data_IF_390479060278
#
_entry.id   IF_390479060278
#
_cell.length_a   1.000
_cell.length_b   1.000
_cell.length_c   1.000
_cell.angle_alpha   90.00
_cell.angle_beta   90.00
_cell.angle_gamma   90.00
#
_symmetry.space_group_name_H-M   'P 1'
#
loop_
_entity.id
_entity.type
_entity.pdbx_description
1 polymer ?
#
# COMPACT_ATOMS: atom_id res chain seq x y z
N UNK A 1 16.47 -30.18 -24.73
CA UNK A 1 16.96 -29.23 -23.98
C UNK A 1 17.08 -28.96 -22.81
N UNK A 2 18.81 -28.77 -22.68
CA UNK A 2 19.31 -28.64 -21.61
C UNK A 2 19.46 -27.73 -20.33
N UNK A 3 18.57 -27.76 -19.43
CA UNK A 3 18.37 -26.49 -18.42
C UNK A 3 19.80 -26.29 -17.70
N UNK A 4 20.07 -25.64 -18.18
CA UNK A 4 21.04 -24.00 -17.70
C UNK A 4 20.52 -24.56 -15.82
N UNK A 5 21.68 -24.98 -15.12
CA UNK A 5 21.19 -25.19 -13.49
C UNK A 5 22.34 -24.05 -13.21
N UNK A 6 21.30 -22.70 -13.06
CA UNK A 6 22.25 -21.46 -12.51
C UNK A 6 22.62 -21.47 -10.95
N UNK A 7 22.23 -22.18 -9.96
CA UNK A 7 22.36 -22.68 -8.84
C UNK A 7 24.05 -23.28 -9.28
N UNK A 8 24.06 -24.34 -10.11
CA UNK A 8 25.22 -25.04 -9.82
C UNK A 8 26.21 -24.38 -10.37
N UNK A 9 26.24 -23.28 -11.21
CA UNK A 9 27.28 -22.38 -12.02
C UNK A 9 27.17 -21.36 -11.23
N UNK A 10 26.88 -20.79 -9.62
CA UNK A 10 27.10 -19.97 -8.67
C UNK A 10 27.99 -20.76 -7.69
N UNK A 11 27.57 -21.91 -7.30
CA UNK A 11 28.45 -22.84 -6.36
C UNK A 11 29.51 -23.18 -6.96
N UNK A 12 29.63 -23.09 -8.45
CA UNK A 12 31.21 -23.41 -8.72
C UNK A 12 32.08 -22.30 -8.82
N UNK A 13 31.41 -21.33 -8.58
CA UNK A 13 31.93 -19.61 -8.54
C UNK A 13 32.23 -19.28 -9.89
N UNK A 14 31.67 -20.03 -11.01
CA UNK A 14 31.80 -20.11 -12.35
C UNK A 14 31.12 -18.27 -12.85
N UNK A 15 30.02 -17.69 -12.24
CA UNK A 15 29.42 -16.72 -12.05
C UNK A 15 29.13 -16.47 -10.69
N UNK A 16 30.08 -14.86 -10.95
CA UNK A 16 30.04 -14.58 -9.59
C UNK A 16 28.68 -13.67 -8.60
N UNK A 17 27.70 -13.42 -9.91
CA UNK A 17 26.55 -12.58 -9.76
C UNK A 17 25.66 -12.11 -10.67
N UNK A 18 24.31 -12.63 -10.20
CA UNK A 18 23.08 -12.66 -11.41
C UNK A 18 22.56 -11.82 -10.95
N UNK A 19 22.28 -10.73 -11.58
CA UNK A 19 21.25 -9.65 -11.35
C UNK A 19 20.34 -9.76 -12.57
N UNK A 20 19.02 -9.49 -12.60
CA UNK A 20 18.17 -9.28 -13.54
C UNK A 20 17.88 -7.34 -14.26
N UNK A 21 18.01 -7.93 -15.35
CA UNK A 21 18.30 -6.82 -16.32
C UNK A 21 17.32 -6.45 -16.55
N UNK A 22 16.88 -4.97 -15.69
CA UNK A 22 15.81 -3.50 -15.82
C UNK A 22 15.39 -3.46 -17.53
N UNK A 23 13.93 -4.07 -17.70
CA UNK A 23 13.36 -3.63 -18.52
C UNK A 23 13.01 -2.20 -18.71
N UNK A 24 13.96 -1.62 -19.22
CA UNK A 24 13.49 0.51 -19.38
C UNK A 24 12.29 0.77 -20.10
N UNK A 25 11.79 -0.13 -21.09
CA UNK A 25 10.36 0.24 -21.42
C UNK A 25 8.79 0.16 -19.92
N UNK A 26 9.32 -0.83 -19.12
CA UNK A 26 8.59 -0.66 -18.19
C UNK A 26 8.73 0.21 -16.80
N UNK A 27 9.56 0.59 -16.87
CA UNK A 27 10.37 1.24 -16.35
C UNK A 27 10.51 2.47 -16.17
N UNK A 28 10.38 3.34 -17.64
CA UNK A 28 9.86 4.83 -18.41
C UNK A 28 8.19 4.63 -18.24
N UNK A 29 7.35 3.35 -18.18
CA UNK A 29 5.98 3.72 -18.26
C UNK A 29 5.74 3.99 -16.95
N UNK A 30 6.22 3.49 -16.08
CA UNK A 30 6.59 3.61 -13.91
C UNK A 30 6.83 4.97 -14.19
N UNK A 31 7.94 5.86 -14.26
CA UNK A 31 8.09 7.27 -14.43
C UNK A 31 7.17 7.72 -15.17
N UNK A 32 6.53 7.71 -16.16
CA UNK A 32 5.18 8.54 -16.77
C UNK A 32 4.27 8.71 -16.23
N UNK A 33 3.88 7.75 -14.85
CA UNK A 33 2.78 7.23 -14.02
C UNK A 33 3.05 8.25 -12.80
N UNK A 34 4.15 9.06 -12.85
CA UNK A 34 4.88 10.13 -11.43
C UNK A 34 5.64 9.12 -10.26
N UNK A 35 6.29 7.54 -10.44
CA UNK A 35 6.74 7.25 -9.65
C UNK A 35 8.32 8.17 -9.02
N UNK A 36 8.18 9.18 -10.17
CA UNK A 36 9.58 9.76 -9.74
C UNK A 36 9.36 11.02 -9.61
N UNK A 37 8.20 11.82 -9.10
CA UNK A 37 8.00 13.19 -9.08
C UNK A 37 7.17 13.34 -7.51
N UNK A 38 7.62 13.59 -6.53
CA UNK A 38 7.39 13.84 -4.96
C UNK A 38 6.11 14.12 -5.22
N UNK A 39 5.77 15.90 -6.03
CA UNK A 39 4.26 16.19 -6.18
C UNK A 39 3.25 15.41 -6.58
N UNK A 40 3.63 14.19 -7.62
CA UNK A 40 2.69 13.00 -7.71
C UNK A 40 2.12 12.15 -6.70
N UNK A 41 3.24 11.74 -5.95
CA UNK A 41 2.74 10.72 -4.50
C UNK A 41 1.81 11.38 -3.82
N UNK A 42 1.79 13.48 -3.62
CA UNK A 42 0.43 13.72 -2.95
C UNK A 42 -0.95 13.13 -4.09
N UNK A 43 -0.84 13.24 -5.28
CA UNK A 43 -2.47 12.64 -5.76
C UNK A 43 -2.40 11.02 -5.62
N UNK A 44 -3.49 10.67 -5.50
CA UNK A 44 -3.79 9.43 -5.37
C UNK A 44 -3.44 8.28 -6.16
N UNK A 45 -2.55 7.75 -6.24
CA UNK A 45 -1.80 6.98 -7.17
C UNK A 45 -3.23 5.83 -7.31
N UNK A 46 -3.09 5.81 -8.57
CA UNK A 46 -4.46 5.32 -9.53
C UNK A 46 -4.29 3.33 -9.33
N UNK A 47 -5.09 3.02 -9.48
CA UNK A 47 -5.21 0.82 -9.16
C UNK A 47 -3.87 0.58 -10.45
N UNK A 48 -4.19 1.42 -11.51
CA UNK A 48 -3.14 1.10 -12.68
C UNK A 48 -1.94 0.70 -12.16
N UNK A 49 -1.17 2.08 -11.58
CA UNK A 49 -0.22 1.85 -11.17
C UNK A 49 0.70 0.19 -10.25
N UNK A 50 -0.20 0.10 -9.40
CA UNK A 50 -0.21 -1.21 -9.05
C UNK A 50 0.19 -2.37 -9.60
N UNK A 51 -0.85 -2.55 -10.62
CA UNK A 51 -0.46 -3.19 -11.82
C UNK A 51 1.14 -3.75 -12.92
N UNK A 52 1.09 -2.28 -12.56
CA UNK A 52 2.62 -1.84 -13.66
C UNK A 52 3.72 -2.48 -12.51
N UNK A 53 3.39 -2.45 -11.35
CA UNK A 53 4.54 -2.68 -10.32
C UNK A 53 4.73 -4.07 -9.90
N UNK A 54 3.36 -4.69 -10.09
CA UNK A 54 3.43 -6.55 -10.39
C UNK A 54 3.96 -6.99 -11.31
N UNK A 55 3.92 -5.94 -12.77
CA UNK A 55 4.54 -7.11 -13.95
C UNK A 55 6.14 -6.27 -13.87
N UNK A 56 6.43 -5.75 -13.13
CA UNK A 56 8.40 -5.03 -13.28
C UNK A 56 8.88 -6.19 -12.01
N UNK A 57 8.14 -5.72 -10.55
CA UNK A 57 8.31 -6.43 -9.21
C UNK A 57 7.84 -7.56 -8.50
N UNK A 58 7.34 -8.22 -9.41
CA UNK A 58 6.40 -9.31 -9.23
C UNK A 58 5.23 -9.25 -8.38
N UNK A 59 4.52 -10.12 -7.92
CA UNK A 59 2.99 -10.27 -7.17
C UNK A 59 3.28 -9.94 -5.53
N UNK A 60 4.68 -10.06 -4.70
CA UNK A 60 4.76 -9.73 -3.53
C UNK A 60 5.15 -8.53 -3.30
N UNK A 61 5.94 -8.08 -3.82
CA UNK A 61 6.26 -6.65 -3.87
C UNK A 61 5.06 -5.72 -4.41
N UNK A 62 4.23 -5.67 -5.44
CA UNK A 62 3.04 -5.37 -6.11
C UNK A 62 1.95 -5.00 -4.77
N UNK A 63 1.77 -6.08 -3.76
CA UNK A 63 0.99 -6.61 -2.71
C UNK A 63 1.11 -5.40 -1.71
N UNK A 64 2.69 -5.18 -1.70
CA UNK A 64 2.80 -3.90 -0.33
C UNK A 64 2.60 -2.66 -0.81
N UNK A 65 3.31 -2.72 -1.78
CA UNK A 65 2.20 -1.65 -2.77
C UNK A 65 1.17 -1.12 -2.67
N UNK A 66 0.39 -2.28 -3.07
CA UNK A 66 -1.53 -2.30 -3.17
C UNK A 66 -1.76 -1.65 -1.38
N UNK A 67 -1.30 -2.23 -0.45
CA UNK A 67 -1.71 -2.08 1.00
C UNK A 67 -1.03 -0.67 1.32
N UNK A 68 0.21 0.14 1.14
CA UNK A 68 0.16 1.44 1.45
C UNK A 68 -0.56 2.21 1.04
N UNK A 69 -1.18 1.91 -0.49
CA UNK A 69 -1.52 2.98 -1.50
C UNK A 69 -3.40 2.73 -1.01
N UNK A 70 -3.84 1.92 -0.34
CA UNK A 70 -5.56 1.62 0.31
C UNK A 70 -5.21 2.47 1.77
N UNK A 71 -4.26 1.83 2.30
CA UNK A 71 -3.50 2.56 3.55
C UNK A 71 -4.15 4.11 3.73
N UNK A 72 -2.94 4.43 3.07
CA UNK A 72 -3.00 6.62 2.52
C UNK A 72 -3.89 6.74 2.36
N UNK A 73 -4.88 5.88 1.77
CA UNK A 73 -6.44 6.72 1.21
C UNK A 73 -7.04 6.53 2.45
N UNK A 74 -7.27 5.71 3.25
CA UNK A 74 -8.13 5.35 4.13
C UNK A 74 -7.86 6.71 5.17
N UNK A 75 -6.43 6.57 5.57
CA UNK A 75 -6.13 7.46 6.44
C UNK A 75 -6.70 8.89 6.30
N UNK A 76 -7.15 9.02 5.43
CA UNK A 76 -7.95 10.48 5.22
C UNK A 76 -9.00 10.97 6.39
N UNK A 77 -9.66 10.02 6.18
CA UNK A 77 -10.77 9.85 6.80
C UNK A 77 -10.34 10.38 8.61
N UNK A 78 -9.67 9.79 9.45
CA UNK A 78 -9.01 9.47 10.60
C UNK A 78 -8.53 10.78 11.24
N UNK A 79 -7.68 11.70 9.93
CA UNK A 79 -6.93 12.40 10.01
C UNK A 79 -7.83 13.70 10.25
N UNK A 80 -8.90 13.89 9.40
CA UNK A 80 -9.86 14.77 9.32
C UNK A 80 -10.72 14.59 10.71
N UNK A 81 -11.00 13.45 11.20
CA UNK A 81 -12.06 13.27 12.10
C UNK A 81 -10.75 13.83 13.73
N UNK A 82 -9.39 13.91 13.56
CA UNK A 82 -8.81 13.82 14.27
C UNK A 82 -8.79 15.58 14.81
N UNK A 83 -8.59 16.18 13.50
CA UNK A 83 -8.62 17.40 13.22
C UNK A 83 -9.90 18.29 13.74
N UNK A 84 -10.78 17.38 13.70
CA UNK A 84 -11.94 17.92 13.98
C UNK A 84 -12.36 17.90 15.73
N UNK A 85 -11.87 17.03 15.96
CA UNK A 85 -11.93 16.42 17.82
C UNK A 85 -11.00 17.61 17.90
N UNK A 86 -10.15 18.44 18.15
CA UNK A 86 -8.55 18.97 18.36
C UNK A 86 -9.11 20.47 18.30
N UNK A 87 -10.03 20.89 17.32
CA UNK A 87 -10.54 22.24 16.87
C UNK A 87 -11.68 22.23 17.71
N UNK A 88 -12.53 21.17 17.85
CA UNK A 88 -13.61 21.03 19.09
C UNK A 88 -13.63 21.26 20.75
N UNK A 89 -12.13 20.31 20.65
CA UNK A 89 -11.40 20.55 22.27
C UNK A 89 -11.10 21.98 22.51
N UNK A 90 -10.25 22.67 21.41
CA UNK A 90 -9.16 23.54 21.28
C UNK A 90 -10.66 25.20 21.75
N UNK A 91 -11.21 25.33 20.81
CA UNK A 91 -12.26 26.36 20.68
C UNK A 91 -13.75 25.71 21.82
N UNK A 92 -13.92 24.83 22.11
CA UNK A 92 -15.09 24.94 23.10
C UNK A 92 -14.82 24.69 24.16
N UNK A 93 -15.21 25.82 24.81
CA UNK A 93 -15.04 25.90 26.14
C UNK A 93 -15.64 24.70 26.97
N UNK A 94 -14.93 23.67 26.78
CA UNK A 94 -15.75 22.02 27.66
C UNK A 94 -14.72 22.28 28.55
N UNK A 95 -15.37 21.86 29.91
CA UNK A 95 -14.73 21.65 31.11
C UNK A 95 -13.92 19.63 31.19
N UNK A 96 -13.42 18.89 31.61
CA UNK A 96 -12.52 18.06 31.95
C UNK A 96 -13.84 16.90 31.45
N UNK A 97 -14.66 17.19 31.84
CA UNK A 97 -15.41 15.77 31.98
C UNK A 97 -16.06 15.55 30.72
N UNK A 98 -16.31 16.97 29.59
CA UNK A 98 -16.77 16.62 28.25
C UNK A 98 -16.17 16.49 27.46
N UNK A 99 -14.42 16.93 27.55
CA UNK A 99 -13.09 16.56 27.14
C UNK A 99 -12.98 15.35 27.03
N UNK A 100 -13.36 14.37 27.96
CA UNK A 100 -13.32 12.79 28.13
C UNK A 100 -14.39 12.35 27.25
N UNK A 101 -15.48 12.59 27.67
CA UNK A 101 -16.65 12.20 26.22
C UNK A 101 -16.29 12.07 24.76
N UNK A 102 -15.53 13.00 24.94
CA UNK A 102 -15.01 13.52 23.32
C UNK A 102 -14.13 12.60 22.75
N UNK A 103 -13.04 12.26 23.82
CA UNK A 103 -12.26 11.46 23.80
C UNK A 103 -12.45 10.10 23.41
N UNK A 104 -13.56 9.59 24.25
CA UNK A 104 -14.06 8.35 24.31
C UNK A 104 -14.43 7.98 23.30
N UNK A 105 -15.46 8.77 22.47
CA UNK A 105 -16.47 8.76 21.36
C UNK A 105 -15.06 8.88 19.57
N UNK A 106 -14.19 9.80 19.62
CA UNK A 106 -12.98 9.29 18.97
C UNK A 106 -12.33 8.09 19.06
N UNK A 107 -12.25 7.27 19.92
CA UNK A 107 -11.69 5.88 20.34
C UNK A 107 -12.46 5.06 19.71
N UNK A 108 -14.07 5.10 19.78
CA UNK A 108 -15.24 4.13 19.45
C UNK A 108 -14.84 4.51 17.66
N UNK A 109 -15.20 5.46 17.28
CA UNK A 109 -15.02 5.74 16.04
C UNK A 109 -13.58 5.31 15.12
N UNK A 110 -12.55 5.62 16.10
CA UNK A 110 -11.39 4.69 15.54
C UNK A 110 -11.25 3.29 15.10
N UNK A 111 -11.96 2.49 16.12
CA UNK A 111 -12.07 0.56 15.58
C UNK A 111 -12.90 0.50 15.29
N UNK A 112 -14.04 1.27 15.12
CA UNK A 112 -14.89 1.16 13.78
C UNK A 112 -14.62 0.91 12.32
N UNK A 113 -13.55 2.54 12.49
CA UNK A 113 -12.74 2.97 11.03
C UNK A 113 -11.99 1.73 10.87
N UNK A 114 -11.03 1.11 11.92
CA UNK A 114 -10.07 -0.02 11.50
C UNK A 114 -10.54 -0.94 11.39
N UNK A 115 -12.27 -1.57 11.82
CA UNK A 115 -12.98 -2.86 11.15
C UNK A 115 -13.05 -3.05 9.92
N UNK A 116 -13.93 -1.90 9.52
CA UNK A 116 -14.17 -1.10 8.11
C UNK A 116 -12.57 -1.26 7.15
N UNK A 117 -12.09 -0.81 7.22
CA UNK A 117 -10.61 -0.93 6.89
C UNK A 117 -9.99 -2.39 6.61
N UNK A 118 -10.16 -3.11 7.55
CA UNK A 118 -9.73 -4.44 7.39
C UNK A 118 -10.35 -5.42 6.05
N UNK A 119 -11.87 -5.11 6.71
CA UNK A 119 -13.27 -5.82 5.88
C UNK A 119 -12.71 -5.78 4.12
N UNK A 120 -13.07 -3.94 3.98
CA UNK A 120 -12.37 -3.49 2.98
C UNK A 120 -11.20 -4.18 2.07
N UNK A 121 -9.85 -3.87 2.86
CA UNK A 121 -8.43 -4.42 2.33
C UNK A 121 -8.59 -5.92 1.95
N UNK A 122 -9.06 -6.78 2.87
CA UNK A 122 -9.61 -8.00 2.54
C UNK A 122 -10.54 -8.74 1.26
N UNK A 123 -11.30 -7.63 0.88
CA UNK A 123 -12.12 -7.39 -0.02
C UNK A 123 -11.38 -7.13 -1.79
N UNK A 124 -10.46 -6.34 -1.40
CA UNK A 124 -9.55 -5.76 -2.29
C UNK A 124 -8.47 -6.55 -2.81
N UNK A 125 -7.99 -7.38 -1.43
CA UNK A 125 -6.90 -8.00 -1.74
C UNK A 125 -7.43 -9.72 -2.07
N UNK A 126 -8.39 -10.20 -2.05
CA UNK A 126 -8.85 -11.35 -2.97
C UNK A 126 -8.85 -10.89 -4.43
N UNK A 127 -9.77 -9.82 -4.45
CA UNK A 127 -9.82 -9.13 -6.14
C UNK A 127 -8.65 -9.42 -7.04
N UNK A 128 -7.72 -8.88 -6.27
CA UNK A 128 -6.14 -8.49 -7.02
C UNK A 128 -5.44 -10.17 -6.87
N UNK A 129 -5.75 -10.66 -6.51
CA UNK A 129 -5.21 -12.12 -6.00
C UNK A 129 -5.76 -12.96 -7.69
N UNK A 130 -7.33 -12.93 -7.65
CA UNK A 130 -8.31 -13.71 -8.42
C UNK A 130 -7.63 -12.36 -9.76
N UNK A 131 -7.10 -11.63 -10.17
CA UNK A 131 -6.77 -10.70 -11.23
C UNK A 131 -5.29 -11.23 -11.34
N UNK A 132 -4.49 -11.35 -10.78
CA UNK A 132 -2.94 -11.52 -11.15
C UNK A 132 -2.73 -13.14 -10.99
N UNK A 133 -3.97 -13.72 -11.03
CA UNK A 133 -3.86 -15.13 -10.93
C UNK A 133 -3.13 -16.23 -10.39
N UNK A 134 -2.97 -15.62 -8.81
CA UNK A 134 -2.46 -16.49 -8.24
C UNK A 134 -3.11 -17.35 -7.19
N UNK A 135 -3.22 -18.63 -7.76
CA UNK A 135 -3.97 -19.47 -7.69
C UNK A 135 -3.96 -20.43 -5.80
N UNK A 136 -2.33 -19.48 -5.73
CA UNK A 136 -1.85 -20.39 -3.80
C UNK A 136 -0.86 -19.31 -2.90
N UNK A 137 -1.55 -18.35 -2.93
CA UNK A 137 -1.54 -17.44 -1.84
C UNK A 137 -2.51 -17.54 -0.59
N UNK A 138 -1.96 -17.77 0.37
CA UNK A 138 -2.14 -18.40 1.66
C UNK A 138 -1.55 -16.63 2.50
#
# INVERSE_FOLDING_TARGET
QHFFNFNSLIKYKAIKQVFAVHKWKLLDALHKQGWNDPMKLIYWPTEASTDNVCKYFYSEIAFQFHWYNLFSRFMAAPVLLSIVTFLLKYFGSFGLRENSKITCAFAVLICIWSSVFMAYYNQKKNLKILGWGMKNFN
#
